data_IF_789663085921
#
_entry.id   IF_789663085921
#
_cell.length_a   1.000
_cell.length_b   1.000
_cell.length_c   1.000
_cell.angle_alpha   90.00
_cell.angle_beta   90.00
_cell.angle_gamma   90.00
#
_symmetry.space_group_name_H-M   'P 1'
#
loop_
_entity.id
_entity.type
_entity.pdbx_description
1 polymer ?
#
# COMPACT_ATOMS: atom_id res chain seq x y z
N UNK A 1 3.37 0.18 0.62
CA UNK A 1 3.72 -1.17 0.06
C UNK A 1 4.53 -2.00 1.21
N UNK A 2 3.67 -1.72 2.59
CA UNK A 2 3.54 -2.38 3.95
C UNK A 2 2.85 -3.48 4.34
N UNK A 3 1.45 -3.10 3.35
CA UNK A 3 0.59 -4.54 3.01
C UNK A 3 0.94 -5.26 2.25
N UNK A 4 1.63 -5.17 1.12
CA UNK A 4 2.24 -6.52 0.47
C UNK A 4 3.15 -6.77 0.62
N UNK A 5 3.83 -6.22 1.73
CA UNK A 5 5.50 -6.89 2.16
C UNK A 5 4.93 -8.16 3.26
N UNK A 6 3.73 -7.33 4.35
CA UNK A 6 3.09 -8.02 5.41
C UNK A 6 2.35 -9.30 4.91
N UNK A 7 1.28 -9.09 4.31
CA UNK A 7 0.39 -10.02 2.99
C UNK A 7 0.86 -11.22 2.17
N UNK A 8 2.00 -10.59 1.28
CA UNK A 8 2.08 -11.37 0.01
C UNK A 8 3.74 -11.63 0.36
N UNK A 9 4.50 -11.10 1.10
CA UNK A 9 5.96 -11.47 1.61
C UNK A 9 6.44 -10.43 0.07
N UNK A 10 6.44 -9.46 -0.62
CA UNK A 10 6.78 -8.91 -1.45
C UNK A 10 7.82 -7.60 -0.83
N UNK A 11 8.91 -7.50 -0.92
CA UNK A 11 9.74 -6.50 -0.32
C UNK A 11 9.30 -5.64 -1.64
N UNK A 12 9.31 -4.08 -0.72
CA UNK A 12 9.71 -2.63 -1.65
C UNK A 12 10.81 -2.88 -2.74
N UNK A 13 11.78 -2.99 -2.81
CA UNK A 13 12.90 -2.75 -3.44
C UNK A 13 12.47 -3.75 -4.74
N UNK A 14 11.75 -5.10 -4.84
CA UNK A 14 11.66 -5.92 -5.88
C UNK A 14 10.64 -5.18 -6.90
N UNK A 15 9.65 -4.33 -6.27
CA UNK A 15 8.89 -3.82 -7.51
C UNK A 15 9.69 -2.50 -8.65
N UNK A 16 10.64 -2.70 -8.33
CA UNK A 16 11.38 -1.56 -9.59
C UNK A 16 12.13 -2.44 -10.27
N UNK A 17 12.19 -3.85 -10.26
CA UNK A 17 12.70 -4.64 -11.26
C UNK A 17 11.30 -5.73 -11.79
N UNK A 18 10.24 -5.21 -11.17
CA UNK A 18 8.55 -5.88 -11.67
C UNK A 18 8.88 -5.63 -13.79
N UNK A 19 8.60 -6.43 -14.32
CA UNK A 19 7.99 -6.11 -15.94
C UNK A 19 6.82 -4.93 -16.04
N UNK A 20 6.60 -3.93 -16.73
CA UNK A 20 5.00 -3.18 -16.55
C UNK A 20 3.87 -3.35 -16.03
N UNK A 21 3.09 -4.31 -16.29
CA UNK A 21 1.99 -4.95 -16.13
C UNK A 21 2.13 -5.64 -14.54
N UNK A 22 3.26 -6.28 -14.09
CA UNK A 22 3.15 -6.70 -12.77
C UNK A 22 3.44 -5.37 -11.96
N UNK A 23 4.12 -4.25 -12.33
CA UNK A 23 4.26 -2.96 -11.45
C UNK A 23 2.51 -2.35 -11.34
N UNK A 24 2.35 -2.44 -12.51
CA UNK A 24 1.04 -2.12 -12.38
C UNK A 24 0.37 -2.52 -11.41
N UNK A 25 0.05 -3.71 -11.20
CA UNK A 25 -0.62 -4.44 -9.89
C UNK A 25 -0.18 -4.34 -8.93
N UNK A 26 0.88 -4.17 -8.29
CA UNK A 26 1.69 -3.88 -7.47
C UNK A 26 1.22 -2.22 -7.00
N UNK A 27 1.36 -1.23 -7.91
CA UNK A 27 1.38 0.08 -7.72
C UNK A 27 -0.46 0.52 -7.47
N UNK A 28 -1.35 -0.73 -8.06
CA UNK A 28 -2.65 -0.61 -7.30
C UNK A 28 -3.02 -1.30 -6.31
N UNK A 29 -2.29 -2.17 -5.88
CA UNK A 29 -2.57 -2.51 -4.40
C UNK A 29 -1.67 -1.64 -3.80
N UNK A 30 -0.77 -0.92 -3.80
CA UNK A 30 -0.15 0.47 -3.37
C UNK A 30 -1.23 1.75 -2.51
N UNK A 31 -1.73 1.87 -3.73
CA UNK A 31 -3.08 2.54 -3.79
C UNK A 31 -4.13 2.68 -2.99
N UNK A 32 -4.24 1.27 -2.95
CA UNK A 32 -5.89 0.99 -1.89
C UNK A 32 -5.37 0.81 -0.64
N UNK A 33 -3.95 0.12 -0.26
CA UNK A 33 -3.43 0.69 1.31
C UNK A 33 -3.41 1.80 1.58
N UNK A 34 -2.89 2.92 1.28
CA UNK A 34 -2.45 3.91 1.06
C UNK A 34 -4.01 4.95 1.38
N UNK A 35 -5.37 4.46 0.67
CA UNK A 35 -6.35 4.79 0.94
C UNK A 35 -7.33 4.21 1.89
N UNK A 36 -7.00 3.18 2.46
CA UNK A 36 -7.11 2.67 3.57
C UNK A 36 -6.37 3.20 4.90
N UNK A 37 -5.03 3.43 5.04
CA UNK A 37 -4.51 3.85 5.79
C UNK A 37 -4.94 5.52 6.16
N UNK A 38 -5.22 6.29 5.58
CA UNK A 38 -5.93 8.13 5.01
C UNK A 38 -7.13 7.89 5.88
N UNK A 39 -8.13 6.90 5.55
CA UNK A 39 -9.50 6.72 6.12
C UNK A 39 -9.44 6.50 7.66
N UNK A 40 -8.18 5.61 8.80
CA UNK A 40 -8.24 5.15 9.94
C UNK A 40 -7.51 6.32 10.44
N UNK A 41 -6.61 7.18 9.59
CA UNK A 41 -6.02 8.23 10.07
C UNK A 41 -6.88 9.47 10.64
N UNK A 42 -7.83 9.27 9.00
CA UNK A 42 -8.68 10.82 9.39
C UNK A 42 -9.82 10.03 10.60
N UNK A 43 -10.48 9.13 10.86
CA UNK A 43 -11.05 8.50 11.72
C UNK A 43 -10.79 8.62 13.11
N UNK A 44 -9.25 8.92 13.11
CA UNK A 44 -8.45 8.95 14.98
C UNK A 44 -8.81 10.20 14.83
N UNK A 45 -8.30 11.16 13.96
CA UNK A 45 -8.36 12.60 13.85
C UNK A 45 -9.68 12.89 14.36
N UNK A 46 -10.56 13.03 13.61
CA UNK A 46 -11.82 13.33 14.60
C UNK A 46 -12.21 12.65 15.93
N UNK A 47 -11.62 11.67 16.30
CA UNK A 47 -12.09 11.06 17.66
C UNK A 47 -10.88 11.33 18.45
N UNK A 48 -10.13 12.39 18.56
CA UNK A 48 -9.25 12.85 19.26
C UNK A 48 -9.05 14.51 19.04
N UNK A 49 -9.33 15.08 18.10
CA UNK A 49 -9.41 16.87 17.85
C UNK A 49 -10.93 17.05 18.22
#
# INVERSE_FOLDING_TARGET
MYLMFKEKNIMPSVTYGMKRGERKIATAFLREEIEERNKVNEEMEKAFG
#
